data_IF_640796880844
#
_entry.id   IF_640796880844
#
_cell.length_a   1.000
_cell.length_b   1.000
_cell.length_c   1.000
_cell.angle_alpha   90.00
_cell.angle_beta   90.00
_cell.angle_gamma   90.00
#
_symmetry.space_group_name_H-M   'P 1'
#
loop_
_entity.id
_entity.type
_entity.pdbx_description
1 polymer ?
#
# COMPACT_ATOMS: atom_id res chain seq x y z
N UNK A 1 4.77 -26.70 -17.00
CA UNK A 1 3.13 -25.62 -16.87
C UNK A 1 3.52 -24.13 -17.01
N UNK A 2 3.01 -23.67 -17.88
CA UNK A 2 2.77 -22.11 -17.72
C UNK A 2 2.55 -21.61 -16.34
N UNK A 3 3.51 -20.61 -15.81
CA UNK A 3 3.17 -20.09 -14.68
C UNK A 3 1.98 -19.30 -15.14
N UNK A 4 0.68 -19.82 -14.00
CA UNK A 4 -0.20 -18.60 -14.42
C UNK A 4 -0.04 -17.51 -14.39
N UNK A 5 0.11 -16.03 -14.67
CA UNK A 5 -0.05 -15.07 -14.61
C UNK A 5 -1.12 -14.65 -13.41
N UNK A 6 -0.38 -14.03 -12.20
CA UNK A 6 -0.97 -13.52 -10.95
C UNK A 6 -2.12 -12.44 -11.40
N UNK A 7 -3.40 -12.55 -12.10
CA UNK A 7 -4.28 -11.78 -12.44
C UNK A 7 -5.67 -12.05 -12.26
N UNK A 8 -6.05 -11.79 -10.87
CA UNK A 8 -7.30 -12.09 -9.97
C UNK A 8 -8.36 -11.16 -10.86
N UNK A 9 -8.22 -9.78 -11.00
CA UNK A 9 -8.77 -9.02 -11.50
C UNK A 9 -9.62 -9.53 -12.75
N UNK A 10 -9.05 -10.31 -13.98
CA UNK A 10 -9.22 -11.01 -14.86
C UNK A 10 -10.38 -11.84 -14.64
N UNK A 11 -10.37 -12.67 -13.38
CA UNK A 11 -11.63 -14.00 -12.82
C UNK A 11 -12.59 -12.98 -12.66
N UNK A 12 -14.24 -13.24 -13.15
CA UNK A 12 -15.03 -12.99 -12.61
C UNK A 12 -15.46 -13.37 -11.50
N UNK A 13 -15.15 -14.36 -11.61
CA UNK A 13 -15.01 -15.80 -10.04
C UNK A 13 -14.21 -15.34 -9.07
N UNK A 14 -13.00 -14.58 -9.17
CA UNK A 14 -12.69 -13.98 -8.20
C UNK A 14 -12.89 -13.47 -6.93
N UNK A 15 -13.11 -13.41 -6.23
CA UNK A 15 -13.94 -12.29 -5.12
C UNK A 15 -12.58 -11.47 -4.13
N UNK A 16 -12.82 -9.95 -4.38
CA UNK A 16 -11.92 -9.30 -3.79
C UNK A 16 -12.06 -8.93 -2.25
N UNK A 17 -10.76 -8.49 -2.40
CA UNK A 17 -10.12 -8.53 -0.71
C UNK A 17 -11.07 -7.37 0.04
N UNK A 18 -10.44 -6.38 -0.93
CA UNK A 18 -11.50 -4.94 -0.04
C UNK A 18 -12.14 -4.19 -1.57
N UNK A 19 -13.45 -3.97 -0.87
CA UNK A 19 -14.06 -3.40 -2.14
C UNK A 19 -14.09 -1.64 -1.62
N UNK A 20 -14.19 -0.82 -2.42
CA UNK A 20 -15.10 0.27 -1.91
C UNK A 20 -16.19 0.94 -3.08
N UNK A 21 -17.70 0.73 -2.48
CA UNK A 21 -18.42 1.36 -3.36
C UNK A 21 -19.00 2.17 -2.93
N UNK A 22 -19.06 2.95 -4.42
CA UNK A 22 -19.39 4.73 -3.93
C UNK A 22 -19.05 5.29 -2.84
N UNK A 23 -17.40 4.98 -2.57
CA UNK A 23 -17.28 5.77 -1.21
C UNK A 23 -16.61 7.38 -1.89
N UNK A 24 -17.24 7.98 -1.17
CA UNK A 24 -16.75 9.83 -0.84
C UNK A 24 -16.36 10.46 0.06
N UNK A 25 -15.68 11.08 0.25
CA UNK A 25 -15.19 11.37 1.68
C UNK A 25 -15.46 13.47 1.31
N UNK A 26 -16.12 13.99 2.34
CA UNK A 26 -16.06 15.46 2.24
C UNK A 26 -15.30 16.09 4.08
N UNK A 27 -14.99 17.26 3.35
CA UNK A 27 -14.50 18.29 4.67
C UNK A 27 -14.97 19.36 4.58
N UNK A 28 -16.00 19.95 5.08
CA UNK A 28 -16.69 20.80 4.70
C UNK A 28 -17.31 20.90 3.29
N UNK A 29 -16.90 22.00 2.58
CA UNK A 29 -17.56 22.10 1.47
C UNK A 29 -16.18 21.51 0.43
N UNK A 30 -15.50 20.77 0.93
CA UNK A 30 -14.34 20.65 0.19
C UNK A 30 -14.17 18.48 -0.23
N UNK A 31 -14.64 18.44 -1.05
CA UNK A 31 -14.66 16.70 -1.59
C UNK A 31 -13.21 16.14 -1.77
N UNK A 32 -12.82 15.44 -0.71
CA UNK A 32 -11.18 14.91 -1.13
C UNK A 32 -11.23 13.49 -2.20
N UNK A 33 -12.29 12.51 -1.80
CA UNK A 33 -13.11 11.63 -2.24
C UNK A 33 -14.33 11.67 -3.15
N UNK A 34 -14.50 11.04 -4.53
CA UNK A 34 -15.33 11.67 -5.40
C UNK A 34 -15.95 9.91 -5.46
N UNK A 35 -17.09 9.28 -5.00
CA UNK A 35 -18.07 8.49 -5.79
C UNK A 35 -16.65 7.20 -6.55
N UNK A 36 -15.33 7.06 -5.40
CA UNK A 36 -14.55 5.80 -5.76
C UNK A 36 -15.28 4.52 -5.71
N UNK A 37 -15.44 3.82 -6.78
CA UNK A 37 -15.58 2.36 -6.81
C UNK A 37 -14.48 1.70 -6.99
N UNK A 38 -13.51 0.41 -6.27
CA UNK A 38 -12.35 0.16 -6.63
C UNK A 38 -12.34 -1.40 -6.12
N UNK A 39 -12.10 -2.46 -6.48
CA UNK A 39 -11.83 -3.79 -5.88
C UNK A 39 -10.46 -3.84 -5.98
N UNK A 40 -9.75 -4.44 -4.84
CA UNK A 40 -8.69 -4.88 -4.88
C UNK A 40 -8.69 -6.25 -4.27
N UNK A 41 -7.61 -7.00 -4.79
CA UNK A 41 -7.46 -8.65 -4.89
C UNK A 41 -6.58 -9.17 -3.36
N UNK A 42 -6.66 -10.54 -3.15
CA UNK A 42 -6.01 -11.26 -1.89
C UNK A 42 -4.44 -11.39 -2.87
N UNK A 43 -3.23 -11.07 -2.09
CA UNK A 43 -2.27 -10.79 -2.73
C UNK A 43 -1.51 -10.15 -3.74
N UNK A 44 -2.36 -9.12 -3.76
CA UNK A 44 -2.38 -7.98 -4.68
C UNK A 44 -1.29 -7.08 -4.08
N UNK A 45 -0.15 -6.81 -4.72
CA UNK A 45 0.64 -5.28 -4.74
C UNK A 45 0.30 -4.09 -5.43
N UNK A 46 -1.18 -3.28 -4.93
CA UNK A 46 -1.44 -2.34 -5.18
C UNK A 46 -1.06 -0.94 -5.41
N UNK A 47 -1.07 0.07 -6.08
CA UNK A 47 -0.06 1.46 -6.03
C UNK A 47 -1.61 2.18 -6.09
N UNK A 48 -1.48 3.26 -4.96
CA UNK A 48 -2.41 4.51 -5.47
C UNK A 48 -1.52 5.90 -5.80
N UNK A 49 -1.19 5.73 -6.81
CA UNK A 49 -0.21 6.86 -7.64
C UNK A 49 -1.02 8.50 -7.84
N UNK A 50 -0.12 9.34 -8.15
CA UNK A 50 -1.11 10.45 -8.20
C UNK A 50 -0.32 11.83 -7.66
N UNK A 51 -0.30 13.03 -8.00
CA UNK A 51 0.14 14.28 -7.14
C UNK A 51 -0.45 14.54 -5.84
N UNK A 52 0.53 15.19 -5.35
CA UNK A 52 -0.03 15.73 -3.66
C UNK A 52 -1.31 16.50 -3.78
N UNK A 53 -2.45 16.22 -3.00
CA UNK A 53 -3.26 16.43 -2.53
C UNK A 53 -4.91 15.94 -3.46
N UNK A 54 -4.67 14.67 -4.39
CA UNK A 54 -5.43 14.16 -5.46
C UNK A 54 -6.19 13.01 -4.56
N UNK A 55 -6.23 13.04 -2.57
CA UNK A 55 -6.89 11.93 -1.80
C UNK A 55 -6.21 11.00 -1.88
N UNK A 56 -4.86 10.66 -2.33
CA UNK A 56 -4.25 8.89 -1.64
C UNK A 56 -4.34 8.62 -0.29
N UNK A 57 -3.79 9.57 0.77
CA UNK A 57 -3.76 10.00 1.84
C UNK A 57 -5.28 9.69 2.56
N UNK A 58 -6.19 10.54 2.14
CA UNK A 58 -7.53 10.08 3.02
C UNK A 58 -8.29 8.41 2.39
N UNK A 59 -7.86 8.07 1.24
CA UNK A 59 -8.08 6.99 0.95
C UNK A 59 -7.61 5.80 1.66
N UNK A 60 -6.20 6.53 1.96
CA UNK A 60 -5.77 5.15 2.90
C UNK A 60 -6.15 5.03 4.38
N UNK A 61 -6.36 6.45 4.81
CA UNK A 61 -6.98 6.75 6.04
C UNK A 61 -8.28 6.17 6.94
N UNK A 62 -9.09 6.10 5.21
CA UNK A 62 -10.19 5.92 5.68
C UNK A 62 -10.04 3.72 5.83
N UNK A 63 -9.09 3.47 5.25
CA UNK A 63 -9.02 2.01 4.79
C UNK A 63 -8.14 1.73 6.13
N UNK A 64 -7.17 2.51 7.04
CA UNK A 64 -7.12 2.35 8.28
C UNK A 64 -7.98 2.65 9.62
N UNK A 65 -9.29 3.48 8.95
CA UNK A 65 -9.57 3.60 10.40
C UNK A 65 -9.77 4.97 10.81
N UNK A 66 -8.80 5.72 10.66
CA UNK A 66 -8.37 7.07 10.88
C UNK A 66 -9.36 8.01 10.39
N UNK A 67 -10.27 7.82 9.08
CA UNK A 67 -11.24 8.35 9.15
C UNK A 67 -12.68 7.45 8.31
N UNK A 68 -13.51 8.12 8.88
CA UNK A 68 -15.10 7.31 7.62
C UNK A 68 -15.46 7.83 6.75
N UNK A 69 -15.77 7.12 5.44
CA UNK A 69 -16.35 7.68 4.57
C UNK A 69 -17.78 8.58 5.10
N UNK A 70 -17.94 9.41 4.35
CA UNK A 70 -19.16 10.92 4.04
C UNK A 70 -20.59 9.88 3.41
N UNK A 71 -20.00 8.91 2.24
CA UNK A 71 -21.08 8.25 1.55
C UNK A 71 -20.07 6.97 1.18
N UNK A 72 -20.82 5.75 0.84
CA UNK A 72 -20.49 4.32 0.36
C UNK A 72 -20.30 4.00 1.12
N UNK A 73 -19.17 3.04 0.80
CA UNK A 73 -18.82 1.67 2.12
C UNK A 73 -17.53 1.54 1.42
N UNK A 74 -17.06 0.75 3.20
CA UNK A 74 -15.68 0.15 2.57
C UNK A 74 -15.76 -1.29 3.00
N UNK A 75 -15.74 -2.40 2.13
CA UNK A 75 -15.81 -3.73 3.00
C UNK A 75 -14.35 -4.46 2.62
N UNK A 76 -13.76 -4.86 3.83
CA UNK A 76 -12.82 -6.05 4.02
C UNK A 76 -13.49 -7.28 3.82
N UNK A 77 -12.67 -8.34 3.28
CA UNK A 77 -13.50 -9.78 2.96
C UNK A 77 -15.16 -9.82 2.79
N UNK A 78 -15.98 -8.89 2.45
CA UNK A 78 -17.17 -8.77 2.31
C UNK A 78 -17.99 -8.35 3.49
N UNK A 79 -17.13 -7.30 4.66
CA UNK A 79 -17.33 -7.09 5.76
C UNK A 79 -17.19 -5.67 5.86
N UNK A 80 -18.33 -4.77 6.10
CA UNK A 80 -18.28 -3.16 5.87
C UNK A 80 -17.27 -2.79 7.39
N UNK A 81 -16.51 -2.16 7.24
CA UNK A 81 -15.07 -1.96 7.97
C UNK A 81 -15.39 -0.23 8.34
N UNK A 82 -16.07 0.45 7.14
CA UNK A 82 -16.14 1.90 7.45
C UNK A 82 -16.23 2.59 9.31
N UNK A 83 -17.27 1.98 9.80
CA UNK A 83 -17.44 2.55 11.07
C UNK A 83 -16.43 1.42 12.37
N UNK A 84 -15.50 0.58 11.73
CA UNK A 84 -15.10 -0.22 12.82
C UNK A 84 -13.16 0.55 13.07
N UNK A 85 -12.81 1.36 14.21
CA UNK A 85 -12.21 1.72 14.51
C UNK A 85 -10.44 1.30 14.13
N UNK A 86 -9.53 1.64 14.15
CA UNK A 86 -8.24 1.09 13.50
C UNK A 86 -7.55 -0.25 14.35
N UNK A 87 -8.04 -0.34 15.41
CA UNK A 87 -7.16 -1.55 16.47
C UNK A 87 -8.41 -2.62 16.80
N UNK A 88 -9.21 -2.53 15.86
CA UNK A 88 -9.80 -3.68 15.71
C UNK A 88 -10.18 -4.23 14.11
N UNK A 89 -9.47 -3.36 13.05
CA UNK A 89 -9.57 -4.09 11.60
C UNK A 89 -7.96 -4.98 11.40
N UNK A 90 -8.35 -5.76 10.40
CA UNK A 90 -7.17 -6.84 10.12
C UNK A 90 -6.34 -6.50 8.90
N UNK A 91 -6.00 -4.87 9.45
CA UNK A 91 -5.18 -3.94 8.30
C UNK A 91 -4.23 -3.36 9.31
N UNK A 92 -2.80 -3.21 8.88
CA UNK A 92 -2.41 -2.37 9.52
C UNK A 92 -1.48 -1.14 8.48
N UNK A 93 -1.38 0.21 9.05
CA UNK A 93 -0.11 0.44 8.66
C UNK A 93 0.68 0.81 9.00
N UNK A 94 2.21 0.97 8.11
CA UNK A 94 3.57 1.99 8.06
C UNK A 94 3.14 3.32 7.53
N UNK A 95 3.67 4.29 8.55
CA UNK A 95 3.75 5.56 8.20
C UNK A 95 4.85 5.81 7.85
N UNK A 96 4.85 7.36 7.22
CA UNK A 96 6.38 8.19 6.61
C UNK A 96 7.17 8.29 7.17
N UNK A 97 6.88 8.37 8.61
CA UNK A 97 7.80 8.38 9.60
C UNK A 97 8.38 7.33 10.14
N UNK A 98 8.05 6.29 9.98
CA UNK A 98 8.27 5.14 10.27
C UNK A 98 7.12 4.49 11.80
N UNK A 99 7.50 5.58 12.34
CA UNK A 99 6.51 5.38 13.83
C UNK A 99 7.21 5.04 14.53
N UNK A 100 8.63 4.43 15.05
CA UNK A 100 9.67 3.57 16.29
C UNK A 100 9.20 3.91 17.14
N UNK A 101 8.89 3.45 18.19
CA UNK A 101 9.30 3.62 19.78
C UNK A 101 10.31 3.96 20.08
N UNK A 102 10.79 5.34 20.52
CA UNK A 102 13.04 5.39 20.13
C UNK A 102 13.36 4.50 21.68
N UNK A 103 12.56 4.38 22.60
CA UNK A 103 12.97 3.54 24.41
C UNK A 103 13.11 2.34 23.65
N UNK A 104 12.52 1.37 23.02
CA UNK A 104 12.29 0.54 22.66
C UNK A 104 13.84 -0.30 21.70
N UNK A 105 13.77 -0.81 21.49
CA UNK A 105 14.80 -2.30 21.32
C UNK A 105 13.84 -2.24 19.61
N UNK A 106 14.97 -2.82 19.06
CA UNK A 106 13.90 -3.48 17.60
C UNK A 106 13.75 -5.06 17.97
N UNK A 107 13.46 -5.56 18.72
CA UNK A 107 12.84 -6.85 19.13
C UNK A 107 11.74 -6.42 20.18
N UNK A 108 11.64 -5.08 20.74
CA UNK A 108 10.80 -4.82 21.57
C UNK A 108 9.27 -3.89 20.79
N UNK A 109 10.23 -2.90 19.74
CA UNK A 109 9.50 -2.54 18.50
C UNK A 109 8.52 -3.49 17.80
N UNK A 110 8.69 -4.49 17.32
CA UNK A 110 8.33 -5.44 16.76
C UNK A 110 7.27 -6.43 17.39
N UNK A 111 7.65 -6.67 19.09
CA UNK A 111 6.75 -7.49 19.93
C UNK A 111 5.89 -6.61 20.84
N UNK A 112 5.48 -5.40 20.28
CA UNK A 112 4.68 -4.54 21.07
C UNK A 112 3.32 -4.59 20.29
N UNK A 113 2.86 -4.53 19.78
CA UNK A 113 1.79 -5.03 19.09
C UNK A 113 1.03 -6.51 19.69
N UNK A 114 1.96 -7.65 18.99
CA UNK A 114 1.72 -8.79 19.64
C UNK A 114 1.45 -8.84 21.28
N UNK A 115 1.92 -8.60 22.29
CA UNK A 115 2.21 -8.03 23.56
C UNK A 115 0.67 -7.86 24.07
N UNK A 116 -0.28 -6.78 23.35
CA UNK A 116 -1.48 -6.47 23.29
C UNK A 116 -2.53 -7.34 23.00
N UNK A 117 -2.18 -8.51 22.43
CA UNK A 117 -3.33 -9.57 21.76
C UNK A 117 -2.98 -11.18 23.06
N UNK A 118 -2.52 -11.21 23.86
CA UNK A 118 -2.54 -11.85 25.26
C UNK A 118 -2.22 -13.14 24.65
N UNK A 119 -1.20 -13.16 23.83
CA UNK A 119 -0.63 -14.50 23.07
C UNK A 119 0.67 -14.75 24.65
N UNK A 120 0.79 -15.69 24.77
CA UNK A 120 2.21 -16.45 25.41
C UNK A 120 3.42 -15.72 25.19
N UNK A 121 4.76 -15.68 26.13
CA UNK A 121 5.76 -15.20 25.65
C UNK A 121 6.12 -15.92 24.62
N UNK A 122 6.56 -17.51 25.10
CA UNK A 122 7.12 -18.20 23.58
C UNK A 122 6.82 -17.32 22.55
N UNK A 123 5.48 -17.61 22.15
CA UNK A 123 4.86 -17.18 20.96
C UNK A 123 5.20 -15.61 20.18
N UNK A 124 4.91 -15.16 21.27
CA UNK A 124 5.66 -13.67 21.21
C UNK A 124 7.31 -13.97 20.21
N UNK A 125 8.21 -14.02 20.91
CA UNK A 125 9.34 -14.63 20.82
C UNK A 125 9.94 -14.98 19.73
N UNK A 126 9.03 -16.28 19.55
CA UNK A 126 9.24 -17.33 18.13
C UNK A 126 8.46 -16.38 16.71
N UNK A 127 7.63 -15.64 17.20
CA UNK A 127 7.14 -14.89 15.85
C UNK A 127 7.83 -13.77 15.37
N UNK A 128 8.53 -12.62 16.59
CA UNK A 128 9.43 -11.74 16.86
C UNK A 128 10.82 -12.02 15.60
N UNK A 129 11.27 -13.53 16.54
CA UNK A 129 12.61 -14.03 15.55
C UNK A 129 11.81 -14.21 14.14
N UNK A 130 11.51 -14.85 13.91
CA UNK A 130 10.28 -14.94 12.64
C UNK A 130 10.55 -13.68 11.65
N UNK A 131 10.10 -12.89 11.88
CA UNK A 131 9.87 -11.27 11.03
C UNK A 131 11.32 -10.70 11.28
N UNK A 132 12.03 -10.80 12.51
CA UNK A 132 13.88 -10.51 11.98
C UNK A 132 14.26 -11.37 11.10
N UNK A 133 14.11 -12.50 11.21
CA UNK A 133 14.66 -13.57 9.61
C UNK A 133 14.11 -12.79 8.73
N UNK A 134 12.99 -12.41 8.31
CA UNK A 134 12.25 -12.05 7.18
C UNK A 134 13.15 -10.65 6.83
N UNK A 135 13.21 -10.10 7.50
CA UNK A 135 13.75 -8.51 7.44
C UNK A 135 15.32 -8.70 7.83
N UNK A 136 15.97 -9.49 7.68
CA UNK A 136 17.27 -9.58 8.06
C UNK A 136 18.04 -9.14 9.16
N UNK A 137 17.14 -8.67 10.00
CA UNK A 137 17.56 -7.64 11.55
C UNK A 137 18.01 -8.44 12.54
N UNK A 138 18.41 -9.88 12.43
CA UNK A 138 18.40 -10.59 13.43
C UNK A 138 19.69 -10.21 14.81
N UNK A 139 20.75 -9.71 14.09
CA UNK A 139 22.07 -9.08 14.77
C UNK A 139 21.70 -7.68 15.12
N UNK A 140 20.47 -6.67 14.96
CA UNK A 140 20.05 -5.53 15.45
C UNK A 140 18.97 -6.03 16.33
N UNK A 141 18.51 -6.87 16.91
CA UNK A 141 17.42 -7.12 17.68
C UNK A 141 17.43 -6.05 19.03
N UNK A 142 18.19 -6.55 19.80
CA UNK A 142 18.89 -5.69 20.74
C UNK A 142 19.14 -4.23 20.93
N UNK A 143 19.19 -3.45 19.48
CA UNK A 143 19.24 -1.98 19.19
C UNK A 143 18.35 -1.70 19.26
N UNK A 144 18.62 -0.06 19.49
CA UNK A 144 17.04 0.88 19.52
C UNK A 144 17.51 1.36 18.04
N UNK A 145 16.18 2.30 17.69
CA UNK A 145 15.69 3.03 16.76
C UNK A 145 17.41 4.15 15.98
N UNK A 146 17.70 4.66 17.18
CA UNK A 146 18.96 5.60 17.28
C UNK A 146 20.55 5.02 16.79
N UNK A 147 20.80 3.54 17.10
CA UNK A 147 21.70 2.29 16.90
C UNK A 147 21.82 2.19 15.50
N UNK A 148 20.73 2.25 14.80
CA UNK A 148 20.50 1.50 13.29
C UNK A 148 20.47 2.87 12.19
N UNK A 149 20.46 2.63 11.05
CA UNK A 149 20.57 3.12 9.73
C UNK A 149 18.95 3.40 9.09
N UNK A 150 18.63 4.42 8.69
CA UNK A 150 17.34 4.21 7.95
C UNK A 150 16.85 3.71 7.39
N UNK A 151 17.29 3.11 6.28
CA UNK A 151 16.86 1.69 5.91
C UNK A 151 16.11 0.58 7.06
N UNK A 152 17.27 0.25 8.11
CA UNK A 152 16.46 -0.33 9.10
C UNK A 152 16.05 -0.31 9.48
N UNK A 153 15.90 1.02 10.04
CA UNK A 153 14.82 1.56 10.85
C UNK A 153 13.28 0.93 9.92
N UNK A 154 13.48 1.68 8.52
CA UNK A 154 11.88 1.30 7.80
C UNK A 154 11.99 -0.39 7.83
N UNK A 155 12.79 -1.31 8.44
CA UNK A 155 12.83 -2.39 8.24
C UNK A 155 12.00 -3.02 9.38
N UNK A 156 12.69 -2.32 10.40
CA UNK A 156 11.90 -2.16 11.88
C UNK A 156 10.34 -2.04 11.63
N UNK A 157 9.90 -1.03 11.18
CA UNK A 157 8.38 -0.96 10.98
C UNK A 157 7.88 -1.32 10.00
N UNK A 158 8.12 -2.21 8.80
CA UNK A 158 7.43 -3.27 8.29
C UNK A 158 7.48 -3.95 8.94
N UNK A 159 8.32 -4.84 9.80
CA UNK A 159 8.53 -6.47 10.47
C UNK A 159 7.46 -6.05 11.52
N UNK A 160 7.49 -4.88 12.40
CA UNK A 160 6.28 -4.74 13.51
C UNK A 160 5.01 -4.45 12.81
N UNK A 161 5.06 -3.85 11.51
CA UNK A 161 3.58 -3.73 10.75
C UNK A 161 3.36 -5.17 10.19
N UNK A 162 3.95 -6.11 9.91
CA UNK A 162 3.83 -7.75 9.52
C UNK A 162 3.47 -8.42 11.08
N UNK A 163 4.32 -8.10 12.32
CA UNK A 163 4.05 -9.12 12.90
C UNK A 163 2.42 -9.50 13.49
N UNK A 164 1.63 -8.96 13.39
CA UNK A 164 0.25 -9.10 13.73
C UNK A 164 -0.79 -9.96 12.43
N UNK A 165 0.32 -10.45 11.40
CA UNK A 165 -0.48 -10.87 10.18
C UNK A 165 -1.34 -10.29 9.91
N UNK A 166 -1.32 -9.06 9.12
CA UNK A 166 -2.63 -8.49 8.94
C UNK A 166 -3.07 -9.02 7.58
N UNK A 167 -4.31 -9.14 6.93
CA UNK A 167 -4.96 -9.22 5.59
C UNK A 167 -4.24 -8.13 4.50
N UNK A 168 -3.95 -6.80 5.31
CA UNK A 168 -3.89 -6.03 4.84
C UNK A 168 -3.16 -4.82 4.89
N UNK A 169 -1.60 -4.61 4.46
CA UNK A 169 -1.03 -3.51 4.70
C UNK A 169 -0.85 -2.54 4.06
N UNK A 170 -0.92 -1.07 4.54
CA UNK A 170 -0.97 -0.11 3.93
C UNK A 170 0.68 0.44 3.90
N UNK A 171 1.00 1.42 3.04
CA UNK A 171 2.59 1.46 2.83
C UNK A 171 2.32 3.21 2.33
N UNK A 172 2.37 4.06 3.34
CA UNK A 172 2.49 5.66 3.08
C UNK A 172 3.76 6.32 2.70
N UNK A 173 4.03 6.80 1.34
CA UNK A 173 5.27 6.80 0.79
C UNK A 173 6.53 6.63 1.17
N UNK A 174 6.72 4.73 0.98
CA UNK A 174 7.48 3.99 2.47
C UNK A 174 9.53 4.46 1.75
N UNK A 175 9.28 4.88 0.52
CA UNK A 175 10.90 4.98 0.27
C UNK A 175 11.30 6.26 -0.20
N UNK A 176 10.05 7.45 0.06
CA UNK A 176 10.61 8.85 -0.20
C UNK A 176 11.60 9.42 0.58
N UNK A 177 11.69 8.57 1.48
CA UNK A 177 12.91 9.43 1.94
C UNK A 177 14.54 8.84 2.12
N UNK A 178 14.42 8.02 0.51
CA UNK A 178 15.30 7.37 0.79
C UNK A 178 16.26 7.86 -0.13
N UNK A 179 17.73 7.41 -0.47
CA UNK A 179 18.21 8.00 -1.58
C UNK A 179 18.14 6.44 -2.99
N UNK A 180 18.49 6.94 -4.08
CA UNK A 180 18.23 6.14 -5.22
C UNK A 180 18.41 4.40 -5.37
N UNK A 181 19.76 4.38 -4.77
CA UNK A 181 20.33 2.86 -4.72
C UNK A 181 19.46 2.55 -3.69
N UNK A 182 19.25 3.07 -2.80
CA UNK A 182 18.63 2.23 -1.06
C UNK A 182 17.11 1.76 -1.68
N UNK A 183 16.62 2.55 -2.24
CA UNK A 183 15.30 2.47 -2.54
C UNK A 183 15.12 1.71 -3.43
N UNK A 184 15.84 1.34 -4.90
CA UNK A 184 16.28 0.21 -5.44
C UNK A 184 15.93 -0.99 -5.08
N UNK A 185 17.09 -1.21 -4.08
CA UNK A 185 17.22 -2.43 -2.66
C UNK A 185 15.80 -2.58 -2.13
N UNK A 186 15.20 -1.70 -1.52
CA UNK A 186 14.18 -1.53 -0.81
C UNK A 186 12.79 -2.08 -1.89
N UNK A 187 12.72 -1.83 -2.94
CA UNK A 187 11.95 -2.28 -4.03
C UNK A 187 11.74 -3.81 -3.77
N UNK A 188 12.70 -4.18 -4.10
CA UNK A 188 12.80 -5.64 -4.37
C UNK A 188 12.70 -6.35 -3.14
N UNK A 189 12.96 -5.92 -1.80
CA UNK A 189 12.67 -6.27 -0.43
C UNK A 189 11.34 -6.29 -0.39
N UNK A 190 10.30 -5.08 0.00
CA UNK A 190 9.36 -5.33 -0.39
C UNK A 190 8.29 -6.40 -0.76
N UNK A 191 8.87 -6.55 -2.52
CA UNK A 191 8.23 -7.84 -3.61
C UNK A 191 8.31 -8.83 -2.64
N UNK A 192 9.55 -9.53 -2.31
CA UNK A 192 10.15 -10.61 -1.51
C UNK A 192 9.25 -10.95 -0.42
N UNK A 193 9.49 -9.37 0.17
CA UNK A 193 8.33 -9.57 1.82
C UNK A 193 6.69 -9.74 1.38
N UNK A 194 6.77 -9.37 0.34
CA UNK A 194 5.43 -9.56 -0.06
C UNK A 194 4.70 -10.83 -0.31
N UNK A 195 5.27 -11.79 -1.35
CA UNK A 195 5.75 -12.74 -1.54
C UNK A 195 5.47 -13.91 -1.01
N UNK A 196 6.52 -13.67 -0.17
CA UNK A 196 6.92 -14.64 0.79
C UNK A 196 5.89 -14.79 2.18
N UNK A 197 5.23 -13.50 2.13
CA UNK A 197 3.91 -13.44 3.27
C UNK A 197 2.50 -13.63 2.79
N UNK A 198 2.34 -13.56 1.70
CA UNK A 198 0.76 -13.56 0.73
C UNK A 198 -0.26 -12.12 1.97
N UNK A 199 0.61 -11.40 1.95
CA UNK A 199 -0.47 -10.55 2.67
C UNK A 199 -0.33 -9.08 1.47
N UNK A 200 -1.71 -9.03 1.50
CA UNK A 200 -1.99 -7.88 0.16
C UNK A 200 -1.18 -6.59 0.77
N UNK A 201 -0.88 -5.76 -0.09
CA UNK A 201 -0.12 -4.55 -0.08
C UNK A 201 -1.05 -3.67 -0.33
N UNK A 202 -1.67 -2.04 -0.33
CA UNK A 202 -1.33 -1.31 -0.80
C UNK A 202 -0.31 0.18 -0.53
N UNK A 203 -0.10 0.58 -1.83
CA UNK A 203 1.40 1.68 -1.32
C UNK A 203 0.80 2.86 -1.64
N UNK A 204 0.58 3.62 -0.93
CA UNK A 204 0.31 5.41 -1.51
C UNK A 204 1.76 5.78 -1.98
N UNK A 205 1.94 6.80 -2.93
CA UNK A 205 3.25 6.86 -3.68
C UNK A 205 2.88 8.58 -4.60
N UNK A 206 3.75 9.14 -4.86
CA UNK A 206 4.14 9.95 -5.85
C UNK A 206 4.70 9.87 -6.83
N UNK A 207 5.97 8.66 -6.62
CA UNK A 207 7.37 8.76 -7.58
C UNK A 207 6.35 7.48 -8.24
N UNK A 208 6.41 7.49 -9.77
CA UNK A 208 6.19 6.94 -10.46
C UNK A 208 7.02 5.66 -10.73
N UNK A 209 8.40 5.46 -11.01
CA UNK A 209 8.95 4.91 -10.72
C UNK A 209 8.90 3.49 -9.71
N UNK A 210 8.65 4.11 -8.58
CA UNK A 210 8.27 2.99 -7.45
C UNK A 210 6.69 2.31 -7.88
N UNK A 211 5.56 3.27 -8.50
CA UNK A 211 4.65 2.53 -8.42
C UNK A 211 4.41 1.77 -9.24
N UNK A 212 5.45 1.88 -10.48
CA UNK A 212 5.98 0.94 -11.88
C UNK A 212 6.80 -0.40 -11.69
N UNK A 213 7.43 -0.27 -10.64
CA UNK A 213 7.86 -1.37 -10.55
C UNK A 213 7.57 -2.39 -9.35
N UNK A 214 6.72 -2.24 -7.97
CA UNK A 214 6.82 -3.00 -7.45
C UNK A 214 5.00 -3.25 -7.30
N UNK A 215 4.25 -2.60 -8.62
CA UNK A 215 2.71 -3.11 -8.05
C UNK A 215 2.38 -3.95 -9.32
N UNK A 216 1.31 -4.43 -9.09
CA UNK A 216 0.60 -5.61 -9.84
C UNK A 216 -0.26 -4.97 -10.43
N UNK A 217 -0.96 -3.46 -10.10
CA UNK A 217 -2.03 -3.44 -10.98
C UNK A 217 -1.45 -1.36 -10.27
N UNK A 218 -1.87 -0.35 -10.88
CA UNK A 218 -1.32 1.08 -10.26
C UNK A 218 -2.79 1.82 -10.97
N UNK A 219 -3.36 2.65 -9.68
CA UNK A 219 -4.68 3.32 -9.69
C UNK A 219 -4.19 4.47 -9.87
N UNK A 220 -4.13 5.69 -10.86
CA UNK A 220 -3.60 6.79 -11.27
C UNK A 220 -4.78 7.32 -11.30
N UNK A 221 -4.75 8.41 -9.66
CA UNK A 221 -5.43 9.66 -9.39
C UNK A 221 -5.82 10.79 -9.79
N UNK A 222 -6.42 11.04 -9.50
CA UNK A 222 -6.28 12.93 -9.79
C UNK A 222 -7.99 13.33 -8.99
N UNK A 223 -7.90 14.12 -8.57
CA UNK A 223 -9.07 15.19 -8.14
C UNK A 223 -9.91 14.38 -7.35
N UNK A 224 -9.86 13.53 -6.78
CA UNK A 224 -10.54 12.18 -5.39
C UNK A 224 -11.30 11.38 -6.63
N UNK A 225 -10.70 11.09 -7.58
CA UNK A 225 -10.60 9.88 -8.58
C UNK A 225 -10.18 9.26 -9.07
N UNK A 226 -10.31 8.26 -9.16
CA UNK A 226 -9.69 6.86 -10.07
C UNK A 226 -10.03 7.01 -11.46
N UNK A 227 -8.70 7.59 -12.20
CA UNK A 227 -8.89 7.82 -13.81
C UNK A 227 -8.38 6.52 -14.39
N UNK A 228 -7.50 5.83 -14.05
CA UNK A 228 -7.34 4.76 -14.88
C UNK A 228 -6.27 3.43 -13.90
N UNK A 229 -6.91 2.22 -13.40
CA UNK A 229 -6.43 1.77 -12.86
C UNK A 229 -6.01 0.65 -14.27
N UNK A 230 -4.81 -0.55 -14.38
CA UNK A 230 -4.20 -0.87 -14.85
C UNK A 230 -3.21 -1.67 -14.21
N UNK A 231 -2.48 -2.95 -15.02
CA UNK A 231 -0.85 -3.04 -14.53
C UNK A 231 0.06 -2.05 -15.16
N UNK A 232 1.15 -2.09 -14.47
CA UNK A 232 2.31 -1.12 -15.06
C UNK A 232 2.53 -1.12 -16.64
N UNK A 233 2.58 -2.06 -17.21
CA UNK A 233 2.93 -1.94 -18.89
C UNK A 233 1.54 -1.48 -19.12
N UNK A 234 0.61 -1.77 -19.15
CA UNK A 234 -0.69 -0.94 -19.76
C UNK A 234 -1.06 0.40 -19.57
N UNK A 235 -0.70 0.86 -18.17
CA UNK A 235 -0.62 2.63 -17.49
C UNK A 235 0.27 3.33 -18.77
N UNK A 236 1.31 2.29 -18.97
CA UNK A 236 2.79 2.98 -19.19
C UNK A 236 2.10 3.08 -21.20
N UNK A 237 1.99 1.80 -21.76
CA UNK A 237 1.40 1.49 -23.26
C UNK A 237 0.39 2.52 -23.86
N UNK A 238 -0.62 1.82 -22.77
CA UNK A 238 -2.05 2.55 -23.43
C UNK A 238 -2.56 3.18 -22.35
N UNK A 239 -1.97 4.74 -21.99
CA UNK A 239 -2.95 5.41 -21.36
C UNK A 239 -4.03 5.82 -21.65
N UNK A 240 -5.40 6.30 -20.89
CA UNK A 240 -6.58 5.72 -21.34
C UNK A 240 -6.76 7.46 -21.66
N UNK A 241 -6.11 8.76 -21.30
CA UNK A 241 -6.33 10.22 -21.31
C UNK A 241 -4.88 10.51 -21.25
N UNK A 242 -5.16 11.90 -21.83
CA UNK A 242 -3.80 13.03 -22.01
C UNK A 242 -3.61 13.11 -20.38
N UNK A 243 -4.46 12.86 -19.66
CA UNK A 243 -3.84 13.48 -18.35
C UNK A 243 -3.02 12.22 -17.77
N UNK A 244 -3.45 10.99 -17.72
CA UNK A 244 -2.25 9.81 -17.52
C UNK A 244 -1.51 9.74 -18.38
N UNK A 245 -1.26 10.32 -19.66
CA UNK A 245 0.31 10.49 -20.71
C UNK A 245 0.82 11.19 -20.14
N UNK A 246 0.51 12.67 -19.99
CA UNK A 246 1.39 13.52 -19.55
C UNK A 246 1.62 13.11 -17.89
N UNK A 247 1.06 12.37 -17.43
CA UNK A 247 1.53 12.29 -15.75
C UNK A 247 2.48 11.58 -15.64
N UNK A 248 2.76 10.21 -16.68
CA UNK A 248 3.20 9.00 -16.23
C UNK A 248 4.49 8.97 -16.96
N UNK A 249 5.00 9.86 -17.74
CA UNK A 249 6.13 9.69 -18.54
C UNK A 249 6.00 11.17 -19.48
N UNK A 250 7.58 11.00 -20.05
CA UNK A 250 7.64 12.05 -21.10
C UNK A 250 7.21 12.37 -22.17
N UNK A 251 6.20 12.89 -22.50
CA UNK A 251 5.23 12.45 -23.61
C UNK A 251 5.42 13.72 -24.40
N UNK A 252 5.55 13.65 -26.07
CA UNK A 252 4.97 14.63 -26.89
C UNK A 252 3.38 14.41 -27.20
N UNK A 253 2.75 15.39 -26.45
CA UNK A 253 0.98 15.92 -27.04
C UNK A 253 1.04 16.37 -28.56
N UNK A 254 0.83 15.70 -29.33
CA UNK A 254 0.87 16.08 -30.70
C UNK A 254 -0.87 16.40 -31.12
N UNK A 255 -1.55 17.34 -30.92
CA UNK A 255 -3.19 17.52 -31.33
C UNK A 255 -3.06 17.50 -33.01
N UNK A 256 -4.34 17.09 -32.92
CA UNK A 256 -5.17 16.77 -34.47
C UNK A 256 -6.21 16.48 -34.79
N UNK A 257 -6.52 16.56 -35.74
CA UNK A 257 -8.39 16.17 -35.79
C UNK A 257 -7.86 14.89 -36.93
N UNK A 258 -8.75 13.41 -36.79
CA UNK A 258 -8.50 12.50 -37.50
C UNK A 258 -9.59 12.26 -38.59
N UNK A 259 -9.40 12.16 -39.59
CA UNK A 259 -10.08 12.43 -40.66
C UNK A 259 -10.10 10.82 -41.33
N UNK A 260 -11.80 10.14 -41.47
CA UNK A 260 -11.61 8.80 -41.76
C UNK A 260 -11.04 8.72 -43.09
N UNK A 261 -9.97 7.58 -43.24
CA UNK A 261 -9.54 7.37 -44.66
C UNK A 261 -10.63 7.03 -45.63
N UNK A 262 -11.17 7.56 -46.84
CA UNK A 262 -12.32 7.24 -47.46
C UNK A 262 -12.01 5.53 -48.59
#
# INVERSE_FOLDING_TARGET
MADSVFAPWRDPQAKPLIQFKGVTKRFGDFTAIDDLTQDIFECEFFALLGPSGCGKTTLMRMLAGFETPTEGQILLNGRDIGHIPPNKRAVNMMFQSYALFPHLSVFDNIAFGLRRESRNKADITARVQEMLRLTRLERFANRKPHQISGGQRQRVALARSLAKAPKLLLLDEPLGALDRKLREETQFELMDIQEKTGTTFIIVTHDQEEAMTVASRVAVMNEGKIVQVATPDVIYEAPNSVYVADFIGDVNLIRGTATPRK
#
